data_IF_631365080681
#
_entry.id   IF_631365080681
#
_cell.length_a   1.000
_cell.length_b   1.000
_cell.length_c   1.000
_cell.angle_alpha   90.00
_cell.angle_beta   90.00
_cell.angle_gamma   90.00
#
_symmetry.space_group_name_H-M   'P 1'
#
loop_
_entity.id
_entity.type
_entity.pdbx_description
1 polymer ?
#
# COMPACT_ATOMS: atom_id res chain seq x y z
N UNK A 1 2.60 -40.64 -44.93
CA UNK A 1 2.83 -39.10 -44.24
C UNK A 1 2.28 -38.98 -43.42
N UNK A 2 2.85 -39.38 -42.05
CA UNK A 2 2.42 -38.65 -40.72
C UNK A 2 3.88 -38.22 -40.76
N UNK A 3 3.50 -36.28 -40.53
CA UNK A 3 5.20 -35.59 -40.17
C UNK A 3 5.20 -35.64 -38.70
N UNK A 4 5.44 -36.59 -38.09
CA UNK A 4 6.52 -36.69 -36.84
C UNK A 4 8.03 -35.53 -36.95
N UNK A 5 7.06 -34.01 -36.68
CA UNK A 5 7.80 -32.78 -36.33
C UNK A 5 8.00 -33.17 -34.75
N UNK A 6 9.36 -33.91 -34.61
CA UNK A 6 9.43 -33.72 -33.18
C UNK A 6 9.84 -32.28 -32.76
N UNK A 7 9.45 -31.93 -31.36
CA UNK A 7 9.39 -30.45 -31.56
C UNK A 7 11.37 -30.25 -31.71
N UNK A 8 11.76 -29.56 -31.74
CA UNK A 8 13.18 -28.67 -31.88
C UNK A 8 13.33 -28.64 -30.36
N UNK A 9 14.43 -28.98 -29.56
CA UNK A 9 15.08 -29.31 -27.88
C UNK A 9 14.85 -27.70 -27.45
N UNK A 10 14.46 -26.91 -26.65
CA UNK A 10 13.99 -25.87 -25.92
C UNK A 10 15.75 -25.78 -25.42
N UNK A 11 16.00 -24.56 -26.06
CA UNK A 11 17.38 -24.16 -25.48
C UNK A 11 17.50 -23.90 -24.01
N UNK A 12 18.79 -24.55 -23.57
CA UNK A 12 19.31 -24.34 -22.48
C UNK A 12 20.29 -23.12 -21.88
N UNK A 13 19.87 -22.70 -21.06
CA UNK A 13 21.22 -21.37 -20.66
C UNK A 13 21.36 -22.18 -19.00
N UNK A 14 22.43 -21.44 -18.86
CA UNK A 14 23.53 -22.37 -17.73
C UNK A 14 24.08 -20.78 -16.92
N UNK A 15 23.99 -20.84 -15.76
CA UNK A 15 23.88 -19.58 -14.61
C UNK A 15 24.83 -20.67 -13.90
N UNK A 16 26.05 -19.76 -13.44
CA UNK A 16 26.77 -20.38 -12.41
C UNK A 16 26.69 -19.30 -11.14
N UNK A 17 26.69 -20.42 -10.36
CA UNK A 17 26.37 -19.78 -8.93
C UNK A 17 27.90 -18.88 -8.20
N UNK A 18 28.18 -17.29 -8.48
CA UNK A 18 29.21 -17.19 -7.91
C UNK A 18 30.08 -17.72 -6.84
N UNK A 19 31.18 -18.12 -6.37
CA UNK A 19 31.88 -18.37 -5.25
C UNK A 19 32.13 -17.59 -4.28
N UNK A 20 31.47 -16.19 -4.23
CA UNK A 20 30.85 -15.39 -2.76
C UNK A 20 29.57 -16.09 -2.30
N UNK A 21 28.83 -16.77 -3.45
CA UNK A 21 27.58 -17.13 -2.40
C UNK A 21 27.47 -18.21 -2.20
N UNK A 22 26.74 -18.79 -1.10
CA UNK A 22 26.65 -20.70 -1.00
C UNK A 22 25.36 -20.74 -1.88
N UNK A 23 25.28 -21.78 -2.60
CA UNK A 23 24.70 -22.48 -3.25
C UNK A 23 22.88 -22.33 -2.93
N UNK A 24 23.25 -22.88 -1.29
CA UNK A 24 21.76 -23.17 -0.38
C UNK A 24 21.12 -21.99 -0.18
N UNK A 25 22.02 -20.82 0.23
CA UNK A 25 21.45 -19.37 0.56
C UNK A 25 20.84 -18.78 -0.80
N UNK A 26 20.75 -18.76 -2.20
CA UNK A 26 20.43 -18.74 -3.23
C UNK A 26 19.12 -19.60 -3.66
N UNK A 27 19.45 -21.19 -3.19
CA UNK A 27 18.16 -22.41 -3.76
C UNK A 27 17.23 -22.40 -2.59
N UNK A 28 17.61 -22.27 -0.96
CA UNK A 28 16.85 -21.89 -0.16
C UNK A 28 16.70 -23.64 0.64
N UNK A 29 16.19 -23.47 1.90
CA UNK A 29 16.42 -24.41 2.69
C UNK A 29 15.40 -26.23 2.13
N UNK A 30 16.33 -26.81 1.83
CA UNK A 30 14.82 -27.94 0.75
C UNK A 30 15.20 -27.50 -0.38
N UNK A 31 15.54 -26.75 -1.10
CA UNK A 31 15.40 -26.27 -2.16
C UNK A 31 13.71 -25.57 -2.51
N UNK A 32 13.41 -24.50 -1.43
CA UNK A 32 11.89 -24.05 -1.06
C UNK A 32 12.13 -22.67 -1.99
N UNK A 33 13.46 -22.23 -2.56
CA UNK A 33 12.97 -21.10 -3.30
C UNK A 33 13.29 -21.70 -4.89
N UNK A 34 14.35 -22.39 -4.92
CA UNK A 34 14.29 -23.29 -6.29
C UNK A 34 12.76 -23.54 -6.83
N UNK A 35 11.79 -24.60 -6.04
CA UNK A 35 10.29 -24.83 -6.53
C UNK A 35 9.45 -23.77 -6.62
N UNK A 36 9.71 -22.80 -5.75
CA UNK A 36 8.97 -21.67 -6.21
C UNK A 36 9.68 -20.94 -7.72
N UNK A 37 10.81 -20.41 -7.70
CA UNK A 37 11.00 -20.32 -8.99
C UNK A 37 10.38 -20.95 -10.25
N UNK A 38 10.36 -22.54 -10.51
CA UNK A 38 9.87 -23.41 -11.18
C UNK A 38 8.05 -23.21 -11.15
N UNK A 39 7.83 -22.92 -9.78
CA UNK A 39 6.62 -23.26 -9.91
C UNK A 39 5.56 -21.47 -10.79
N UNK A 40 7.01 -20.54 -10.98
CA UNK A 40 6.53 -18.67 -11.34
C UNK A 40 6.98 -19.27 -12.82
N UNK A 41 7.96 -20.29 -13.80
CA UNK A 41 7.95 -19.67 -15.04
C UNK A 41 7.84 -21.20 -15.42
N UNK A 42 7.02 -20.77 -16.83
CA UNK A 42 7.48 -22.21 -17.76
C UNK A 42 8.80 -22.48 -18.04
N UNK A 43 9.30 -22.81 -17.38
CA UNK A 43 10.60 -23.52 -17.67
C UNK A 43 11.05 -24.46 -16.41
N UNK A 44 11.79 -25.51 -17.03
CA UNK A 44 12.39 -26.85 -16.59
C UNK A 44 14.22 -26.25 -15.66
N UNK A 45 14.20 -26.15 -14.58
CA UNK A 45 15.21 -26.13 -14.09
C UNK A 45 15.90 -26.71 -13.43
N UNK A 46 17.20 -27.12 -13.05
CA UNK A 46 17.82 -27.66 -12.98
C UNK A 46 19.15 -27.52 -11.84
N UNK A 47 19.52 -27.54 -10.83
CA UNK A 47 20.67 -27.29 -9.85
C UNK A 47 21.42 -28.16 -9.76
N UNK A 48 22.70 -28.16 -10.20
CA UNK A 48 23.82 -29.21 -9.54
C UNK A 48 25.11 -28.50 -9.34
N UNK A 49 25.54 -28.28 -7.66
CA UNK A 49 26.53 -27.95 -7.58
C UNK A 49 26.15 -26.41 -7.46
N UNK A 50 27.15 -25.64 -8.08
CA UNK A 50 27.25 -24.43 -8.27
C UNK A 50 26.55 -23.62 -9.97
N UNK A 51 26.27 -24.74 -10.33
CA UNK A 51 25.50 -24.48 -11.63
C UNK A 51 23.73 -24.78 -11.97
N UNK A 52 23.06 -24.00 -12.29
CA UNK A 52 21.78 -24.06 -13.04
C UNK A 52 21.28 -24.09 -14.18
N UNK A 53 21.02 -25.29 -14.62
CA UNK A 53 20.21 -25.27 -16.13
C UNK A 53 19.09 -24.88 -16.14
N UNK A 54 18.46 -24.02 -17.04
CA UNK A 54 17.76 -23.60 -17.06
C UNK A 54 16.81 -24.08 -19.01
N UNK A 55 16.11 -24.81 -18.75
CA UNK A 55 15.26 -24.73 -19.95
C UNK A 55 14.02 -24.70 -20.09
N UNK A 56 13.85 -23.95 -21.72
CA UNK A 56 12.27 -23.20 -21.60
C UNK A 56 12.58 -22.10 -22.75
N UNK A 57 11.49 -21.85 -22.83
CA UNK A 57 11.16 -20.75 -24.42
C UNK A 57 12.32 -19.41 -23.64
N UNK A 58 13.18 -18.80 -24.54
CA UNK A 58 14.27 -17.56 -24.77
C UNK A 58 13.90 -16.76 -23.78
N UNK A 59 12.22 -16.33 -24.22
CA UNK A 59 12.07 -15.17 -23.17
C UNK A 59 11.81 -15.62 -21.84
N UNK A 60 11.01 -16.70 -21.07
CA UNK A 60 11.29 -17.22 -19.95
C UNK A 60 12.62 -17.76 -19.13
N UNK A 61 13.61 -18.17 -20.21
CA UNK A 61 14.96 -18.80 -19.74
C UNK A 61 15.70 -17.58 -19.19
N UNK A 62 15.57 -16.11 -20.26
CA UNK A 62 15.71 -15.38 -19.86
C UNK A 62 15.40 -14.46 -18.84
N UNK A 63 14.40 -14.41 -18.29
CA UNK A 63 13.70 -13.74 -17.12
C UNK A 63 14.12 -14.42 -15.91
N UNK A 64 14.27 -16.16 -15.71
CA UNK A 64 14.77 -16.79 -14.79
C UNK A 64 16.57 -16.80 -14.27
N UNK A 65 17.22 -16.11 -15.35
CA UNK A 65 18.57 -15.61 -15.35
C UNK A 65 18.73 -14.52 -14.79
N UNK A 66 18.09 -13.75 -15.59
CA UNK A 66 17.82 -12.17 -14.52
C UNK A 66 17.54 -12.72 -13.13
N UNK A 67 16.18 -13.32 -13.06
CA UNK A 67 16.04 -13.23 -11.53
C UNK A 67 17.40 -13.92 -10.38
N UNK A 68 17.84 -15.02 -11.17
CA UNK A 68 19.11 -15.58 -10.26
C UNK A 68 20.25 -14.50 -10.24
N UNK A 69 20.55 -13.51 -10.98
CA UNK A 69 21.47 -12.59 -11.04
C UNK A 69 21.01 -11.24 -9.72
N UNK A 70 19.48 -10.91 -9.60
CA UNK A 70 18.93 -9.78 -9.03
C UNK A 70 18.86 -10.68 -7.45
N UNK A 71 18.82 -12.28 -7.47
CA UNK A 71 18.76 -12.58 -6.31
C UNK A 71 20.36 -12.64 -5.49
N UNK A 72 21.36 -12.88 -6.24
CA UNK A 72 22.75 -12.95 -5.98
C UNK A 72 23.18 -12.05 -5.58
N UNK A 73 22.63 -10.56 -6.00
CA UNK A 73 22.87 -9.47 -6.15
C UNK A 73 22.54 -9.08 -4.24
N UNK A 74 21.48 -9.26 -4.07
CA UNK A 74 20.38 -8.87 -2.63
C UNK A 74 21.63 -9.85 -1.61
N UNK A 75 21.66 -11.11 -1.99
CA UNK A 75 22.90 -11.86 -0.75
C UNK A 75 23.99 -11.39 -0.69
N UNK A 76 24.91 -10.28 -1.99
CA UNK A 76 25.86 -9.68 -2.18
C UNK A 76 25.62 -8.42 -0.56
N UNK A 77 24.34 -7.62 -0.68
CA UNK A 77 24.73 -6.85 0.03
C UNK A 77 24.69 -7.11 1.47
N UNK A 78 24.50 -8.88 2.38
CA UNK A 78 24.32 -8.87 3.53
C UNK A 78 22.98 -9.13 3.85
N UNK A 79 22.40 -9.23 3.09
CA UNK A 79 20.87 -10.02 3.40
C UNK A 79 20.44 -10.95 2.58
N UNK A 80 19.72 -11.72 3.74
CA UNK A 80 19.34 -13.18 3.99
C UNK A 80 17.75 -13.53 2.72
N UNK A 81 17.88 -14.18 1.70
CA UNK A 81 16.59 -14.40 0.75
C UNK A 81 15.62 -15.13 1.63
N UNK A 82 14.28 -14.79 1.82
CA UNK A 82 12.99 -15.50 2.22
C UNK A 82 11.99 -15.77 1.16
N UNK A 83 11.14 -16.25 1.41
CA UNK A 83 10.08 -16.62 0.22
C UNK A 83 9.48 -15.71 -0.38
N UNK A 84 9.14 -14.65 0.98
CA UNK A 84 8.07 -13.21 0.32
C UNK A 84 9.61 -12.63 -0.36
N UNK A 85 10.74 -12.40 -0.32
CA UNK A 85 11.71 -11.51 -1.26
C UNK A 85 12.13 -12.17 -2.75
N UNK A 86 11.63 -13.47 -2.58
CA UNK A 86 11.75 -14.06 -3.91
C UNK A 86 10.75 -14.13 -4.81
N UNK A 87 9.17 -14.38 -4.30
CA UNK A 87 7.91 -13.74 -4.98
C UNK A 87 8.09 -12.76 -5.09
N UNK A 88 8.51 -11.42 -4.30
CA UNK A 88 8.13 -10.18 -4.93
C UNK A 88 9.35 -9.95 -6.36
N UNK A 89 10.42 -10.86 -6.52
CA UNK A 89 11.59 -10.52 -7.26
C UNK A 89 10.85 -10.92 -8.16
N UNK A 90 10.29 -12.06 -8.69
CA UNK A 90 9.31 -12.61 -9.56
C UNK A 90 8.54 -11.26 -10.20
N UNK A 91 7.48 -11.05 -9.53
CA UNK A 91 6.41 -10.29 -9.51
C UNK A 91 7.41 -8.72 -10.08
N UNK A 92 7.95 -7.68 -9.63
CA UNK A 92 8.66 -7.32 -10.06
C UNK A 92 9.19 -7.30 -11.51
N UNK A 93 9.87 -8.25 -12.17
CA UNK A 93 10.41 -8.93 -13.20
C UNK A 93 9.46 -9.31 -14.22
N UNK A 94 8.27 -9.95 -13.72
CA UNK A 94 7.25 -9.79 -14.78
C UNK A 94 6.56 -8.35 -15.07
N UNK A 95 6.43 -7.89 -14.28
CA UNK A 95 5.90 -6.33 -14.67
C UNK A 95 6.94 -5.14 -15.36
N UNK A 96 7.81 -5.97 -15.50
CA UNK A 96 8.82 -4.70 -16.60
C UNK A 96 9.27 -4.11 -15.93
N UNK A 97 9.23 -3.28 -14.36
CA UNK A 97 9.56 -2.06 -13.71
C UNK A 97 10.95 -1.61 -13.98
N UNK A 98 11.44 -0.64 -14.50
CA UNK A 98 12.48 -0.06 -15.14
C UNK A 98 13.94 -0.33 -13.99
N UNK A 99 12.57 -0.10 -12.13
CA UNK A 99 13.81 -0.45 -11.25
C UNK A 99 13.82 -1.81 -10.92
N UNK A 100 14.80 -2.24 -10.95
CA UNK A 100 15.85 -3.94 -10.40
C UNK A 100 15.30 -4.52 -8.69
N UNK A 101 14.83 -5.81 -8.76
CA UNK A 101 14.42 -6.06 -7.49
C UNK A 101 15.32 -5.71 -6.46
N UNK A 102 17.16 -6.16 -6.86
CA UNK A 102 18.21 -5.89 -5.68
C UNK A 102 17.74 -4.19 -5.35
N UNK A 103 17.90 -3.13 -6.08
CA UNK A 103 17.74 -1.51 -5.82
C UNK A 103 16.59 -1.23 -4.69
N UNK A 104 15.56 -2.25 -5.07
CA UNK A 104 14.25 -2.03 -4.37
C UNK A 104 14.71 -2.89 -2.50
N UNK A 105 14.65 -3.93 -2.86
CA UNK A 105 15.05 -5.05 -1.47
C UNK A 105 16.01 -4.71 -0.69
N UNK A 106 16.93 -4.07 -1.49
CA UNK A 106 18.32 -3.93 -0.73
C UNK A 106 18.45 -2.72 0.17
N UNK A 107 17.38 -1.97 0.14
CA UNK A 107 17.51 -0.65 0.58
C UNK A 107 16.65 -0.95 1.58
N UNK A 108 18.01 -0.77 2.78
CA UNK A 108 17.44 -0.87 4.38
C UNK A 108 17.21 0.98 4.63
N UNK A 109 16.38 1.01 5.24
CA UNK A 109 15.87 2.12 5.67
C UNK A 109 15.96 2.82 7.33
N UNK A 110 15.89 1.49 8.01
CA UNK A 110 16.05 1.57 9.65
C UNK A 110 16.68 -0.17 9.40
N UNK A 111 17.69 -0.42 10.85
CA UNK A 111 17.66 -1.55 11.10
C UNK A 111 17.40 -1.62 13.01
N UNK A 112 16.63 -2.26 13.77
CA UNK A 112 16.32 -2.73 14.91
C UNK A 112 16.07 -3.28 15.59
N UNK A 113 16.37 -4.51 16.46
CA UNK A 113 16.22 -5.65 16.98
C UNK A 113 15.84 -6.47 16.15
N UNK A 114 16.98 -6.76 14.77
CA UNK A 114 16.49 -7.59 13.81
C UNK A 114 16.01 -7.70 12.63
N UNK A 115 14.56 -6.47 13.17
CA UNK A 115 13.82 -6.21 12.00
C UNK A 115 14.23 -5.17 11.36
N UNK A 116 14.07 -5.28 9.98
CA UNK A 116 14.62 -3.95 8.93
C UNK A 116 13.48 -3.70 8.11
N UNK A 117 13.18 -2.09 8.34
CA UNK A 117 11.96 -1.77 7.42
C UNK A 117 13.02 -1.09 6.15
N UNK A 118 12.24 -1.41 5.29
CA UNK A 118 12.06 -1.31 3.67
C UNK A 118 11.30 -1.25 2.90
N UNK A 119 11.64 -0.87 1.77
CA UNK A 119 10.32 -0.79 0.60
C UNK A 119 10.47 -1.88 -0.11
N UNK A 120 9.53 -2.48 -0.29
CA UNK A 120 9.36 -4.00 -0.44
C UNK A 120 8.05 -4.08 -2.34
N UNK A 121 7.91 -2.64 -2.48
CA UNK A 121 7.37 -2.92 -3.64
C UNK A 121 7.93 -1.25 -4.42
N UNK A 122 7.96 -1.47 -5.84
CA UNK A 122 8.48 -0.43 -6.40
C UNK A 122 7.83 0.87 -6.50
N UNK A 123 6.83 1.39 -6.19
CA UNK A 123 6.00 2.67 -5.56
C UNK A 123 6.41 3.03 -4.05
N UNK A 124 6.70 1.84 -3.61
CA UNK A 124 7.11 2.32 -2.12
C UNK A 124 8.29 2.47 -2.46
N UNK A 125 9.32 2.10 -3.43
CA UNK A 125 10.79 2.35 -3.43
C UNK A 125 11.10 3.93 -3.85
N UNK A 126 10.22 4.55 -5.07
CA UNK A 126 10.10 5.66 -5.71
C UNK A 126 9.60 7.13 -4.57
N UNK A 127 8.22 6.63 -3.51
CA UNK A 127 8.10 7.25 -2.73
C UNK A 127 8.79 7.51 -1.17
N UNK A 128 10.18 6.92 -0.77
CA UNK A 128 10.98 6.77 0.11
C UNK A 128 12.17 7.63 -0.58
N UNK A 129 12.21 7.48 -2.00
CA UNK A 129 13.63 7.99 -2.97
C UNK A 129 13.08 9.62 -3.00
N UNK A 130 11.63 10.22 -3.23
CA UNK A 130 11.10 11.10 -2.78
C UNK A 130 10.94 12.16 -1.87
N UNK A 131 10.82 11.59 -1.06
CA UNK A 131 11.16 11.93 0.42
C UNK A 131 12.77 12.18 0.78
N UNK A 132 13.65 11.70 0.01
CA UNK A 132 14.95 12.18 0.08
C UNK A 132 14.81 13.45 -0.89
N UNK A 133 14.89 13.39 -1.82
CA UNK A 133 14.65 14.35 -2.71
C UNK A 133 13.83 15.66 -2.84
N UNK A 134 12.81 15.86 -2.49
CA UNK A 134 11.60 16.95 -1.67
C UNK A 134 11.79 17.31 -0.73
N UNK A 135 11.10 18.62 -0.34
CA UNK A 135 10.88 18.88 0.77
C UNK A 135 9.45 18.94 1.01
N UNK A 136 8.14 18.35 0.42
CA UNK A 136 7.07 18.08 0.64
C UNK A 136 6.66 17.08 0.05
N UNK A 137 6.26 15.92 0.57
CA UNK A 137 5.82 14.84 -0.48
C UNK A 137 4.40 14.50 0.22
N UNK A 138 3.57 14.02 -0.59
CA UNK A 138 2.21 13.41 -0.47
C UNK A 138 2.51 12.13 -0.50
N UNK A 139 2.22 11.16 0.17
CA UNK A 139 2.05 9.63 0.27
C UNK A 139 0.78 9.55 0.25
N UNK A 140 -0.20 9.40 -0.80
CA UNK A 140 -1.46 9.27 -1.42
C UNK A 140 -1.91 7.69 -1.52
N UNK A 141 -2.33 6.79 -0.88
CA UNK A 141 -2.97 5.54 -1.21
C UNK A 141 -3.50 4.55 0.00
N UNK A 142 -4.27 3.30 -0.50
CA UNK A 142 -4.81 2.63 0.27
C UNK A 142 -4.45 2.17 1.83
N UNK A 143 -4.68 1.45 2.83
CA UNK A 143 -4.29 1.56 4.34
C UNK A 143 -3.68 0.20 3.65
N UNK A 144 -2.32 0.09 4.71
CA UNK A 144 -1.36 -0.73 4.20
C UNK A 144 -0.21 -1.14 3.46
N UNK A 145 -0.60 0.13 2.59
CA UNK A 145 0.74 0.28 1.61
C UNK A 145 1.88 1.00 2.06
N UNK A 146 1.97 1.20 3.32
CA UNK A 146 3.40 1.82 3.94
C UNK A 146 3.55 3.34 3.97
N UNK A 147 3.22 4.00 3.38
CA UNK A 147 2.64 5.44 3.14
C UNK A 147 3.45 6.40 4.88
N UNK A 148 2.61 6.16 5.58
CA UNK A 148 3.17 6.46 7.29
C UNK A 148 4.33 5.97 7.87
N UNK A 149 4.44 4.46 8.06
CA UNK A 149 5.16 3.22 8.16
C UNK A 149 6.49 3.76 7.95
N UNK A 150 6.90 4.34 6.21
CA UNK A 150 7.54 4.56 6.05
C UNK A 150 8.17 5.75 5.74
N UNK A 151 7.53 6.89 6.43
CA UNK A 151 7.90 8.26 5.92
C UNK A 151 8.23 8.15 7.87
N UNK A 152 7.47 7.78 8.80
CA UNK A 152 7.95 7.43 9.85
C UNK A 152 9.59 7.05 10.21
N UNK A 153 9.82 5.99 9.46
CA UNK A 153 11.09 5.48 8.96
C UNK A 153 11.93 6.47 8.80
N UNK A 154 11.64 6.97 7.73
CA UNK A 154 12.93 8.19 7.17
C UNK A 154 12.85 9.17 8.01
N UNK A 155 11.62 9.60 8.85
CA UNK A 155 12.45 10.57 9.80
C UNK A 155 13.07 10.13 11.05
N UNK A 156 13.19 8.81 11.71
CA UNK A 156 14.14 8.28 12.55
C UNK A 156 15.03 8.16 11.91
N UNK A 157 15.15 8.08 11.06
CA UNK A 157 17.08 7.85 9.75
C UNK A 157 17.34 9.24 9.99
N UNK A 158 16.36 10.04 9.78
CA UNK A 158 17.07 11.65 9.82
C UNK A 158 17.26 12.24 10.73
N UNK A 159 16.56 11.90 11.80
CA UNK A 159 16.86 12.15 13.23
C UNK A 159 18.24 11.75 14.23
N UNK A 160 18.58 9.99 13.96
CA UNK A 160 19.72 9.36 14.08
C UNK A 160 21.03 10.07 13.28
N UNK A 161 20.74 10.14 11.85
CA UNK A 161 21.95 10.79 11.29
C UNK A 161 22.15 12.34 11.75
N UNK A 162 20.90 13.09 12.57
CA UNK A 162 21.33 14.60 13.10
C UNK A 162 20.72 15.00 11.72
N UNK A 163 20.25 15.23 10.75
CA UNK A 163 19.74 15.83 9.73
C UNK A 163 18.76 16.92 9.72
N UNK A 164 18.43 16.15 10.82
CA UNK A 164 16.91 16.92 12.12
C UNK A 164 17.19 16.58 13.45
N UNK A 165 16.77 18.15 13.99
CA UNK A 165 16.87 17.72 15.22
C UNK A 165 15.41 17.33 16.02
N UNK A 166 14.35 16.91 15.03
CA UNK A 166 13.44 16.50 16.33
C UNK A 166 12.42 15.98 14.75
N UNK A 167 11.40 14.89 15.40
CA UNK A 167 10.25 14.69 14.75
C UNK A 167 9.10 15.06 15.42
N UNK A 168 7.72 15.21 14.35
CA UNK A 168 6.49 15.98 15.12
C UNK A 168 5.92 15.02 13.90
N UNK A 169 4.99 13.96 14.58
CA UNK A 169 3.81 13.18 14.29
C UNK A 169 2.65 13.61 14.37
N UNK A 170 1.72 14.10 13.41
CA UNK A 170 0.53 14.93 13.92
C UNK A 170 -0.64 14.28 12.86
N UNK A 171 -2.02 14.21 13.65
CA UNK A 171 -2.80 13.71 12.84
C UNK A 171 -4.17 14.33 13.08
N UNK A 172 -5.32 15.05 12.30
CA UNK A 172 -6.69 15.50 12.50
C UNK A 172 -7.42 14.77 13.21
N UNK A 173 -8.28 15.41 14.49
CA UNK A 173 -9.31 14.83 15.37
C UNK A 173 -10.17 14.61 14.25
N UNK A 174 -10.54 13.67 14.00
CA UNK A 174 -12.21 13.61 13.32
C UNK A 174 -12.78 12.63 14.42
N UNK A 175 -13.96 13.24 14.47
CA UNK A 175 -14.86 12.00 15.31
C UNK A 175 -15.39 10.98 14.36
N UNK A 176 -14.63 10.05 14.25
CA UNK A 176 -14.93 8.83 13.52
C UNK A 176 -15.74 7.87 14.12
N UNK A 177 -16.73 8.16 14.51
CA UNK A 177 -18.20 7.56 15.46
C UNK A 177 -18.61 7.59 16.51
N UNK A 178 -17.97 7.90 17.76
CA UNK A 178 -18.13 8.38 19.29
C UNK A 178 -17.75 9.47 18.93
N UNK A 179 -18.76 11.06 19.10
CA UNK A 179 -18.62 12.64 19.81
C UNK A 179 -17.58 12.40 20.96
N UNK A 180 -16.62 12.99 20.61
CA UNK A 180 -15.23 13.15 21.29
C UNK A 180 -15.71 13.57 22.87
N UNK A 181 -16.92 14.48 22.79
CA UNK A 181 -17.38 14.48 23.82
C UNK A 181 -17.81 13.35 24.86
N UNK A 182 -18.30 11.98 24.46
CA UNK A 182 -18.54 11.01 25.59
C UNK A 182 -17.48 10.69 25.92
N UNK A 183 -16.21 10.54 25.47
CA UNK A 183 -15.14 9.69 26.77
C UNK A 183 -14.66 10.54 28.33
N UNK A 184 -14.75 9.70 29.04
CA UNK A 184 -14.61 10.48 30.18
C UNK A 184 -13.05 10.24 30.56
N UNK A 185 -12.42 11.71 30.87
CA UNK A 185 -11.15 12.24 31.21
C UNK A 185 -10.80 13.59 30.75
N UNK A 186 -9.45 13.71 30.48
CA UNK A 186 -8.74 15.00 30.32
C UNK A 186 -8.83 14.99 28.69
N UNK A 187 -8.75 16.08 27.79
CA UNK A 187 -8.81 16.61 26.73
C UNK A 187 -7.53 15.51 25.90
N UNK A 188 -6.53 15.67 26.72
CA UNK A 188 -5.42 14.46 26.15
C UNK A 188 -5.78 12.86 26.56
N UNK A 189 -6.92 12.52 27.77
CA UNK A 189 -6.99 11.23 26.99
C UNK A 189 -8.04 10.81 26.30
N UNK A 190 -8.72 11.42 26.02
CA UNK A 190 -9.45 11.57 24.58
C UNK A 190 -9.23 11.60 23.29
N UNK A 191 -8.10 12.47 22.81
CA UNK A 191 -7.41 12.15 21.91
C UNK A 191 -6.24 11.15 21.56
N UNK A 192 -5.74 10.49 22.69
CA UNK A 192 -5.10 9.87 22.84
C UNK A 192 -4.98 8.48 21.74
N UNK A 193 -6.24 7.62 21.80
CA UNK A 193 -6.85 6.43 20.94
C UNK A 193 -6.46 6.45 19.55
N UNK A 194 -6.46 7.68 18.85
CA UNK A 194 -6.36 8.44 17.67
C UNK A 194 -4.71 8.40 17.10
N UNK A 195 -3.48 8.73 18.66
CA UNK A 195 -2.80 8.93 18.29
C UNK A 195 -1.93 7.58 18.38
N UNK A 196 -2.38 6.95 19.48
CA UNK A 196 -1.69 5.14 19.80
C UNK A 196 -1.05 4.77 18.57
N UNK A 197 -1.86 4.28 17.47
CA UNK A 197 -0.93 3.91 16.58
C UNK A 197 0.41 4.68 15.78
N UNK A 198 0.44 5.87 16.34
CA UNK A 198 2.10 6.42 15.89
C UNK A 198 2.93 6.31 16.99
N UNK A 199 2.98 6.00 18.03
CA UNK A 199 2.86 5.66 19.25
C UNK A 199 3.78 4.05 19.13
N UNK A 200 2.88 3.17 18.72
CA UNK A 200 2.98 1.84 18.24
C UNK A 200 4.53 1.59 17.25
N UNK A 201 3.96 2.48 16.14
CA UNK A 201 5.06 2.68 14.87
C UNK A 201 6.43 2.61 15.41
N UNK A 202 6.40 3.69 16.23
CA UNK A 202 7.68 4.39 17.19
C UNK A 202 8.26 3.07 17.95
N UNK A 203 7.85 2.20 18.47
CA UNK A 203 8.35 1.04 19.12
C UNK A 203 8.80 -0.14 18.25
N UNK A 204 8.46 0.07 17.14
CA UNK A 204 8.94 -0.63 15.99
C UNK A 204 10.33 -0.09 15.74
N UNK A 205 10.25 1.00 15.78
CA UNK A 205 11.74 1.59 14.84
C UNK A 205 12.76 2.19 15.77
N UNK A 206 12.20 2.20 17.10
CA UNK A 206 13.46 2.68 18.14
C UNK A 206 13.00 1.61 19.16
N UNK A 207 14.34 1.65 19.84
CA UNK A 207 14.52 0.63 21.76
C UNK A 207 13.27 1.71 22.46
N UNK A 208 12.49 0.31 23.03
CA UNK A 208 11.27 1.00 23.74
C UNK A 208 11.82 1.64 24.99
N UNK A 209 12.99 1.46 25.66
CA UNK A 209 13.96 2.67 26.92
C UNK A 209 14.07 4.16 25.85
N UNK A 210 14.44 4.43 24.66
CA UNK A 210 14.46 5.64 24.31
C UNK A 210 13.06 6.51 23.88
N UNK A 211 12.10 5.67 23.73
CA UNK A 211 11.01 6.37 23.08
C UNK A 211 10.41 7.44 24.37
N UNK A 212 10.31 7.01 25.65
CA UNK A 212 9.80 7.78 26.58
C UNK A 212 10.77 8.58 26.48
N UNK A 213 12.37 9.10 26.39
CA UNK A 213 12.79 9.61 26.65
C UNK A 213 12.82 11.08 25.85
N UNK A 214 12.74 10.58 24.46
CA UNK A 214 12.33 11.28 23.29
C UNK A 214 11.42 12.08 23.43
N UNK A 215 10.22 11.65 24.14
CA UNK A 215 9.07 12.05 23.64
C UNK A 215 8.88 13.05 25.06
N UNK A 216 9.44 13.06 26.36
CA UNK A 216 9.54 13.80 27.39
C UNK A 216 10.18 14.77 26.56
N UNK A 217 11.95 14.32 26.32
CA UNK A 217 12.87 15.95 25.92
C UNK A 217 11.76 16.58 24.94
N UNK A 218 10.75 16.21 24.32
CA UNK A 218 9.90 17.06 23.00
C UNK A 218 10.77 16.63 21.65
N UNK A 219 11.90 16.06 21.43
CA UNK A 219 13.12 15.46 20.45
C UNK A 219 12.06 15.19 19.47
N UNK A 220 10.69 13.63 20.12
CA UNK A 220 9.44 13.50 19.35
C UNK A 220 8.28 14.08 19.83
N UNK A 221 7.68 14.45 19.24
CA UNK A 221 5.83 15.02 19.66
C UNK A 221 5.56 14.58 18.98
N UNK A 222 4.27 13.98 19.02
CA UNK A 222 3.03 13.41 18.76
C UNK A 222 1.93 14.04 19.32
N UNK A 223 1.59 14.92 18.43
CA UNK A 223 0.14 16.00 18.87
C UNK A 223 -0.84 16.22 17.73
N UNK A 224 -2.20 16.29 17.77
CA UNK A 224 -3.46 16.64 17.09
C UNK A 224 -3.15 18.10 16.43
N UNK A 225 -3.41 17.71 15.07
CA UNK A 225 -3.35 18.71 14.18
C UNK A 225 -3.48 20.37 14.60
N UNK A 226 -4.45 20.22 15.28
CA UNK A 226 -4.67 21.94 16.00
C UNK A 226 -3.75 22.63 16.96
N UNK A 227 -2.49 21.78 17.37
CA UNK A 227 -1.15 22.07 17.84
C UNK A 227 -0.30 22.55 16.86
N UNK A 228 -0.33 22.68 15.38
CA UNK A 228 0.30 23.16 14.85
C UNK A 228 0.25 24.83 14.22
N UNK A 229 -1.04 25.08 15.05
CA UNK A 229 -1.57 26.59 14.80
C UNK A 229 -0.39 27.84 15.37
N UNK A 230 0.02 28.68 14.53
CA UNK A 230 0.66 29.67 14.32
C UNK A 230 2.56 29.30 15.03
N UNK A 231 2.71 28.50 14.72
CA UNK A 231 4.07 27.83 14.58
C UNK A 231 5.02 28.06 13.69
N UNK A 232 6.24 28.12 13.54
CA UNK A 232 7.12 27.79 12.55
C UNK A 232 8.27 26.44 12.79
N UNK A 233 8.41 25.77 12.13
CA UNK A 233 9.24 24.34 12.23
C UNK A 233 10.55 24.16 11.62
N UNK A 234 10.97 24.63 12.22
CA UNK A 234 12.68 24.82 11.88
C UNK A 234 13.19 23.23 12.29
N UNK A 235 13.99 22.79 11.52
CA UNK A 235 15.03 21.69 11.85
C UNK A 235 14.41 20.26 12.23
N UNK A 236 13.65 20.07 11.28
CA UNK A 236 12.22 19.28 11.86
C UNK A 236 12.09 18.31 10.84
N UNK A 237 11.40 16.70 10.91
CA UNK A 237 10.92 16.26 10.02
C UNK A 237 9.39 16.05 10.48
N UNK A 238 8.58 16.69 9.71
CA UNK A 238 7.22 16.75 10.22
C UNK A 238 6.23 15.67 9.20
N UNK A 239 5.77 14.72 9.82
CA UNK A 239 3.98 14.10 8.91
C UNK A 239 2.77 14.31 9.51
N UNK A 240 2.13 14.54 9.17
CA UNK A 240 0.92 14.81 8.72
C UNK A 240 -0.32 13.48 8.16
N UNK A 241 -0.33 12.58 9.40
CA UNK A 241 -1.08 11.32 9.09
C UNK A 241 -2.49 11.70 9.54
N UNK A 242 -3.43 10.99 8.32
CA UNK A 242 -4.70 10.67 7.56
C UNK A 242 -5.16 12.17 7.02
N UNK A 243 -4.65 12.48 6.38
CA UNK A 243 -4.65 13.68 6.09
C UNK A 243 -5.94 14.16 4.79
N UNK A 244 -6.26 13.13 4.86
CA UNK A 244 -7.70 13.01 4.15
C UNK A 244 -8.78 13.79 4.75
N UNK A 245 -8.55 13.35 6.45
CA UNK A 245 -9.60 13.97 7.31
C UNK A 245 -9.06 15.00 7.22
N UNK A 246 -8.39 16.10 6.72
CA UNK A 246 -8.28 17.58 6.75
C UNK A 246 -9.30 18.53 6.50
N UNK A 247 -9.48 19.39 6.43
CA UNK A 247 -9.81 20.39 5.57
C UNK A 247 -9.01 21.24 4.73
N UNK A 248 -9.81 22.25 3.79
CA UNK A 248 -8.58 22.94 2.53
C UNK A 248 -7.98 23.86 3.07
N UNK A 249 -8.29 24.64 4.57
CA UNK A 249 -8.04 25.37 5.57
C UNK A 249 -7.04 25.13 6.44
N UNK A 250 -7.09 23.57 6.91
CA UNK A 250 -6.23 23.33 7.92
C UNK A 250 -5.47 22.75 6.96
N UNK A 251 -5.10 22.23 5.94
CA UNK A 251 -3.84 21.51 4.91
C UNK A 251 -2.78 22.72 4.54
N UNK A 252 -3.76 24.22 4.34
CA UNK A 252 -3.07 25.54 3.85
C UNK A 252 -2.77 26.02 5.26
N UNK A 253 -3.20 26.04 6.62
CA UNK A 253 -2.36 26.08 7.96
C UNK A 253 -1.33 25.14 8.14
N UNK A 254 -1.49 23.82 8.10
CA UNK A 254 -0.35 22.55 7.92
C UNK A 254 0.72 23.11 7.46
N UNK A 255 0.84 23.34 5.95
CA UNK A 255 2.04 23.60 4.68
C UNK A 255 2.75 24.52 5.17
N UNK A 256 1.98 26.13 5.57
CA UNK A 256 2.32 26.94 6.19
C UNK A 256 2.84 27.20 7.41
N UNK A 257 3.21 26.27 8.33
CA UNK A 257 4.20 25.86 9.08
C UNK A 257 5.76 25.79 8.64
N UNK A 258 5.92 24.94 7.57
CA UNK A 258 7.21 24.78 7.07
C UNK A 258 7.98 25.64 7.26
N UNK A 259 9.41 25.40 8.38
CA UNK A 259 10.56 26.00 8.64
C UNK A 259 11.69 25.82 7.88
N UNK A 260 12.96 26.36 7.86
CA UNK A 260 14.07 25.98 7.35
C UNK A 260 15.00 24.88 7.98
N UNK A 261 15.37 24.15 7.28
CA UNK A 261 16.44 23.17 8.10
C UNK A 261 15.12 22.01 7.79
N UNK A 262 13.57 22.04 7.33
CA UNK A 262 12.99 20.77 7.80
C UNK A 262 12.38 20.24 6.55
N UNK A 263 11.64 19.04 6.98
CA UNK A 263 10.95 18.68 5.88
C UNK A 263 9.41 18.07 6.51
N UNK A 264 8.53 18.16 5.46
CA UNK A 264 7.03 17.42 5.33
C UNK A 264 6.37 16.62 4.46
N UNK A 265 6.10 15.43 5.10
CA UNK A 265 5.57 14.21 4.68
C UNK A 265 3.86 14.36 4.66
N UNK A 266 2.84 14.22 4.30
CA UNK A 266 1.65 13.96 4.17
C UNK A 266 1.15 12.97 3.74
N UNK A 267 0.72 12.05 4.74
CA UNK A 267 0.11 10.51 4.35
C UNK A 267 -1.47 10.66 4.39
N UNK A 268 -2.19 10.31 3.37
CA UNK A 268 -3.70 9.78 3.23
C UNK A 268 -4.08 8.82 2.34
N UNK A 269 -5.22 8.87 2.78
CA UNK A 269 -6.47 7.91 1.59
C UNK A 269 -7.37 8.58 1.33
N UNK A 270 -7.28 8.85 0.03
CA UNK A 270 -8.37 9.45 -0.50
C UNK A 270 -10.20 9.37 -0.73
N UNK A 271 -9.70 8.27 -0.70
CA UNK A 271 -11.29 7.05 -0.53
C UNK A 271 -11.79 6.67 0.37
N UNK A 272 -10.84 6.78 2.04
CA UNK A 272 -11.65 6.61 3.46
C UNK A 272 -11.93 8.38 3.96
N UNK A 273 -12.52 8.98 3.65
CA UNK A 273 -12.81 10.53 3.82
C UNK A 273 -13.62 10.16 4.75
N UNK A 274 -13.35 10.67 6.46
CA UNK A 274 -14.58 10.54 7.47
C UNK A 274 -15.11 11.72 7.74
N UNK A 275 -14.94 13.09 7.01
CA UNK A 275 -15.50 14.18 7.12
C UNK A 275 -16.46 14.33 7.34
N UNK A 276 -17.59 15.23 8.25
CA UNK A 276 -18.52 15.57 8.12
C UNK A 276 -19.27 15.80 6.59
N UNK A 277 -20.38 15.50 5.89
CA UNK A 277 -20.97 15.18 5.08
C UNK A 277 -21.20 16.97 4.59
N UNK A 278 -20.72 17.01 3.29
CA UNK A 278 -20.38 18.46 2.40
C UNK A 278 -19.22 18.81 2.76
N UNK A 279 -18.32 18.62 3.44
CA UNK A 279 -16.54 19.07 3.81
C UNK A 279 -16.17 18.27 2.34
N UNK A 280 -15.17 19.06 1.73
CA UNK A 280 -14.35 18.61 0.66
C UNK A 280 -12.77 18.55 1.60
N UNK A 281 -12.48 17.20 1.37
CA UNK A 281 -11.28 16.95 1.91
C UNK A 281 -9.67 17.68 1.33
N UNK A 282 -9.67 18.35 1.82
CA UNK A 282 -8.22 19.29 2.15
C UNK A 282 -6.95 18.60 0.98
N UNK A 283 -6.29 16.64 1.35
CA UNK A 283 -5.43 16.14 0.43
C UNK A 283 -6.53 16.37 -0.67
N UNK A 284 -7.89 16.06 -1.29
CA UNK A 284 -7.86 16.17 -2.70
C UNK A 284 -7.89 17.11 -2.87
N UNK A 285 -8.07 18.71 -2.71
CA UNK A 285 -8.41 20.15 -3.30
C UNK A 285 -6.71 20.41 -3.53
N UNK A 286 -5.74 20.19 -2.62
CA UNK A 286 -4.40 20.22 -2.62
C UNK A 286 -3.41 19.80 -3.77
N UNK A 287 -4.13 18.90 -3.80
CA UNK A 287 -3.64 17.91 -4.96
C UNK A 287 -3.58 19.32 -6.64
N UNK A 288 -4.52 19.56 -6.58
CA UNK A 288 -4.64 20.19 -7.87
C UNK A 288 -4.07 21.50 -7.52
N UNK A 289 -4.32 21.94 -6.59
CA UNK A 289 -3.50 23.56 -6.31
C UNK A 289 -2.12 23.16 -6.27
N UNK A 290 -1.11 22.12 -6.11
CA UNK A 290 0.02 22.55 -5.86
C UNK A 290 0.71 21.05 -6.74
N UNK A 291 0.14 20.61 -8.17
CA UNK A 291 0.50 19.98 -8.75
C UNK A 291 1.92 21.00 -9.68
N UNK A 292 1.52 21.86 -9.89
CA UNK A 292 3.23 22.69 -10.35
C UNK A 292 4.44 23.08 -9.21
N UNK A 293 3.97 22.73 -7.94
CA UNK A 293 4.85 23.46 -7.07
C UNK A 293 6.05 22.91 -7.24
N UNK A 294 7.21 23.39 -7.44
CA UNK A 294 8.50 23.26 -7.32
C UNK A 294 8.87 22.53 -5.94
N UNK A 295 9.68 21.18 -5.91
CA UNK A 295 10.07 20.69 -4.35
C UNK A 295 9.16 20.15 -3.64
N UNK A 296 7.97 19.94 -4.34
CA UNK A 296 6.37 19.43 -3.62
C UNK A 296 6.59 18.12 -4.71
N UNK A 297 6.23 17.16 -3.92
CA UNK A 297 6.21 15.40 -4.92
C UNK A 297 4.84 14.81 -4.61
N UNK A 298 4.10 14.31 -5.44
CA UNK A 298 2.56 13.55 -5.14
C UNK A 298 3.08 12.11 -5.31
N UNK A 299 3.58 11.34 -4.35
CA UNK A 299 3.76 9.62 -4.44
C UNK A 299 2.01 9.06 -4.31
N UNK A 300 1.90 8.43 -5.69
CA UNK A 300 0.47 7.22 -5.29
C UNK A 300 0.97 5.87 -5.39
N UNK A 301 0.54 5.44 -4.37
CA UNK A 301 0.68 3.82 -3.81
C UNK A 301 -0.86 3.72 -4.27
N UNK A 302 -1.06 2.02 -4.83
CA UNK A 302 -2.09 1.57 -5.19
C UNK A 302 -1.60 0.20 -4.28
N UNK A 303 -3.44 -0.53 -4.47
CA UNK A 303 -3.80 -1.97 -4.15
C UNK A 303 -2.39 -2.87 -4.40
N UNK A 304 -1.57 -2.91 -5.21
CA UNK A 304 -0.68 -3.89 -5.15
C UNK A 304 0.62 -3.66 -4.51
N UNK A 305 0.47 -2.08 -3.68
CA UNK A 305 1.45 -1.78 -2.90
C UNK A 305 1.57 -2.51 -1.31
N UNK A 306 0.25 -2.46 -1.40
CA UNK A 306 -0.17 -3.34 0.33
C UNK A 306 0.75 -4.27 0.48
N UNK A 307 1.31 -4.56 1.38
CA UNK A 307 2.07 -6.08 1.54
C UNK A 307 1.73 -5.98 3.86
N UNK A 308 0.34 -7.08 3.43
CA UNK A 308 -0.10 -7.44 4.75
C UNK A 308 0.84 -8.69 4.84
N UNK A 309 0.37 -9.52 6.02
CA UNK A 309 0.60 -11.08 6.29
C UNK A 309 -0.09 -11.40 5.35
N UNK A 310 0.44 -12.83 4.51
CA UNK A 310 -0.70 -13.48 3.73
C UNK A 310 -2.16 -13.82 4.12
N UNK A 311 -2.19 -14.21 5.50
CA UNK A 311 -3.45 -15.00 6.07
C UNK A 311 -4.60 -13.28 6.24
N UNK A 312 -4.44 -12.14 6.46
CA UNK A 312 -5.13 -10.92 6.24
C UNK A 312 -5.61 -10.67 4.73
N UNK A 313 -4.85 -11.04 4.00
CA UNK A 313 -4.74 -11.02 2.52
C UNK A 313 -6.38 -11.76 2.07
N UNK A 314 -5.73 -13.16 2.58
CA UNK A 314 -7.20 -14.09 2.46
C UNK A 314 -8.35 -14.09 2.95
N UNK A 315 -7.84 -13.54 4.54
CA UNK A 315 -9.66 -13.04 5.27
C UNK A 315 -10.03 -11.77 4.51
N UNK A 316 -9.39 -11.04 3.78
CA UNK A 316 -9.79 -9.54 2.99
C UNK A 316 -10.36 -9.93 1.67
N UNK A 317 -10.00 -11.26 1.24
CA UNK A 317 -10.06 -11.46 -0.06
C UNK A 317 -11.77 -12.13 0.25
N UNK A 318 -12.03 -13.53 1.43
CA UNK A 318 -12.87 -14.29 1.42
C UNK A 318 -14.31 -13.23 1.90
N UNK A 319 -14.25 -11.84 3.06
CA UNK A 319 -15.13 -11.03 2.95
C UNK A 319 -15.86 -9.77 1.83
N UNK A 320 -14.70 -9.69 0.71
CA UNK A 320 -14.87 -9.35 -0.35
C UNK A 320 -15.80 -10.14 -1.32
N UNK A 321 -15.54 -11.46 -1.40
CA UNK A 321 -16.36 -12.22 -2.19
C UNK A 321 -17.61 -12.41 -1.57
N UNK A 322 -18.07 -12.22 -0.07
CA UNK A 322 -18.83 -12.44 0.69
C UNK A 322 -19.88 -10.95 0.29
N UNK A 323 -19.16 -9.88 0.32
CA UNK A 323 -20.28 -8.88 0.17
C UNK A 323 -20.78 -8.64 -1.57
N UNK A 324 -20.06 -8.76 -2.59
CA UNK A 324 -20.14 -9.29 -4.09
C UNK A 324 -21.31 -10.54 -4.06
N UNK A 325 -21.20 -11.42 -3.60
CA UNK A 325 -22.46 -12.38 -3.03
C UNK A 325 -23.57 -11.39 -2.75
N UNK A 326 -23.41 -10.94 -1.31
CA UNK A 326 -24.51 -10.41 -1.12
C UNK A 326 -25.36 -9.14 -1.75
N UNK A 327 -24.12 -8.42 -2.70
CA UNK A 327 -24.72 -7.29 -3.69
C UNK A 327 -25.42 -8.11 -4.58
N UNK A 328 -25.01 -9.02 -5.46
CA UNK A 328 -25.63 -9.80 -6.28
C UNK A 328 -27.13 -10.60 -6.14
N UNK A 329 -27.02 -10.97 -4.91
CA UNK A 329 -28.34 -11.39 -4.28
C UNK A 329 -29.15 -10.30 -4.16
N UNK A 330 -28.52 -9.28 -3.55
CA UNK A 330 -29.76 -8.23 -3.74
C UNK A 330 -30.09 -6.99 -4.78
N UNK A 331 -29.58 -7.44 -5.72
CA UNK A 331 -29.74 -6.61 -6.98
C UNK A 331 -30.86 -7.65 -8.25
N UNK A 332 -30.43 -9.19 -7.91
CA UNK A 332 -31.35 -9.82 -8.68
C UNK A 332 -32.80 -10.11 -7.67
N UNK A 333 -33.01 -10.10 -6.55
CA UNK A 333 -34.01 -9.78 -5.80
C UNK A 333 -34.83 -8.39 -6.20
N UNK A 334 -34.07 -7.31 -6.18
CA UNK A 334 -34.56 -5.87 -7.15
C UNK A 334 -35.21 -6.19 -8.21
N UNK A 335 -34.82 -7.33 -9.04
CA UNK A 335 -34.81 -7.42 -10.54
C UNK A 335 -35.94 -7.99 -10.49
N UNK A 336 -36.03 -9.12 -10.06
CA UNK A 336 -37.14 -10.01 -9.88
C UNK A 336 -37.93 -9.17 -9.45
N UNK A 337 -38.34 -8.38 -8.28
CA UNK A 337 -39.34 -7.75 -7.38
C UNK A 337 -40.26 -6.81 -8.68
N UNK A 338 -39.29 -5.99 -9.30
CA UNK A 338 -39.58 -4.98 -10.62
C UNK A 338 -40.05 -5.62 -11.56
N UNK A 339 -40.02 -6.75 -12.19
CA UNK A 339 -40.54 -7.22 -13.51
C UNK A 339 -41.65 -8.01 -12.98
N UNK A 340 -41.76 -8.36 -11.56
CA UNK A 340 -43.32 -9.41 -10.85
C UNK A 340 -44.48 -7.80 -10.95
N UNK A 341 -43.49 -6.97 -10.39
CA UNK A 341 -44.70 -5.46 -10.55
C UNK A 341 -45.00 -4.80 -12.01
N UNK A 342 -44.19 -5.02 -13.05
CA UNK A 342 -44.72 -4.76 -14.67
C UNK A 342 -45.57 -5.85 -14.82
N UNK A 343 -45.03 -7.39 -14.76
CA UNK A 343 -46.32 -8.18 -15.26
C UNK A 343 -47.91 -7.69 -14.17
N UNK A 344 -47.78 -7.59 -13.07
CA UNK A 344 -48.88 -7.44 -12.48
C UNK A 344 -50.11 -6.13 -12.89
N UNK A 345 -48.79 -4.87 -13.23
CA UNK A 345 -49.24 -3.82 -14.14
C UNK A 345 -49.89 -4.09 -14.97
N UNK A 346 -49.30 -5.27 -16.20
CA UNK A 346 -49.93 -5.22 -17.44
C UNK A 346 -50.96 -6.22 -17.59
N UNK A 347 -50.91 -6.80 -16.44
CA UNK A 347 -52.00 -7.99 -16.74
C UNK A 347 -53.62 -7.19 -15.75
N UNK A 348 -53.22 -6.28 -15.15
CA UNK A 348 -54.37 -5.51 -14.40
C UNK A 348 -55.05 -4.08 -15.35
N UNK A 349 -53.87 -4.08 -16.35
CA UNK A 349 -54.66 -3.16 -17.97
C UNK A 349 -54.91 -3.73 -18.65
N UNK A 350 -54.74 -4.52 -19.04
CA UNK A 350 -55.53 -5.86 -19.43
C UNK A 350 -57.02 -5.89 -19.71
N UNK A 351 -56.75 -6.68 -18.17
CA UNK A 351 -58.56 -6.48 -17.62
C UNK A 351 -58.98 -5.28 -17.42
N UNK A 352 -59.05 -4.14 -17.06
CA UNK A 352 -59.67 -2.91 -17.82
C UNK A 352 -59.68 -2.77 -18.86
N UNK A 353 -59.29 -3.13 -19.91
CA UNK A 353 -59.37 -2.99 -21.19
C UNK A 353 -60.78 -4.00 -21.37
N UNK A 354 -60.58 -5.24 -21.52
CA UNK A 354 -61.09 -6.50 -21.57
C UNK A 354 -62.69 -5.57 -20.90
N UNK A 355 -62.55 -5.15 -19.66
CA UNK A 355 -63.28 -4.69 -18.36
C UNK A 355 -64.48 -3.74 -19.03
N UNK A 356 -63.60 -3.09 -20.15
CA UNK A 356 -64.41 -1.96 -20.98
C UNK A 356 -65.18 -2.37 -22.03
N UNK A 357 -64.87 -2.98 -22.85
CA UNK A 357 -65.02 -3.64 -24.19
C UNK A 357 -66.02 -4.31 -23.91
N UNK A 358 -66.03 -5.00 -22.88
CA UNK A 358 -67.12 -6.01 -22.45
C UNK A 358 -69.13 -5.43 -22.07
N UNK A 359 -68.28 -3.74 -21.21
CA UNK A 359 -69.18 -3.22 -21.14
C UNK A 359 -69.57 -2.29 -22.07
N UNK A 360 -69.31 -1.79 -23.69
CA UNK A 360 -69.48 -1.27 -24.22
C UNK A 360 -70.52 -2.44 -25.43
N UNK A 361 -69.99 -3.49 -25.44
CA UNK A 361 -70.93 -4.49 -26.54
C UNK A 361 -72.27 -4.54 -25.46
N UNK A 362 -72.29 -4.53 -24.36
CA UNK A 362 -74.07 -4.68 -23.63
C UNK A 362 -74.59 -4.03 -23.81
N UNK A 363 -73.93 -1.96 -24.02
CA UNK A 363 -75.12 -0.76 -24.94
C UNK A 363 -75.10 -1.07 -26.00
N UNK A 364 -74.60 -1.63 -26.51
CA UNK A 364 -74.89 -1.72 -28.23
C UNK A 364 -76.23 -2.92 -28.71
N UNK A 365 -76.57 -3.56 -27.63
CA UNK A 365 -77.95 -4.36 -27.24
C UNK A 365 -79.26 -4.06 -27.24
#
# INVERSE_FOLDING_TARGET
>A
MTDDTVPAPLPTHTFTIPSSVAAVALLGPADEFLRLIEDSFDARIHARGNTITVTGAPSEAALVERLLDELVTILRTGQNLTRETVERSVTMLRTETREKPAEVLSLNILSNRGRTIRPKTVNQKRYVDAIDKHTIVFGIGPAGTGKTYLAMAKAVQALQAKEVNRIILTRPAVEAGERLGFLPGSLSEKIDPYLRPLYDALHDMLDPETVPKLLASGVIEVAPLAYMRGRTLNDAFIILDEAQNTTPEQMKMFLTRLGFGSKMVVTGDVTQVDLPTGNKSGLRVVQDILDDVRDIHFANLSSADVVRHKLVGRIVAAYGEFEELATRTRERSEELATRTRQHSEEQSSLAREAGADSRERRRSQ
#
